data_IF_469133933551
#
_entry.id   IF_469133933551
#
_cell.length_a   1.000
_cell.length_b   1.000
_cell.length_c   1.000
_cell.angle_alpha   90.00
_cell.angle_beta   90.00
_cell.angle_gamma   90.00
#
_symmetry.space_group_name_H-M   'P 1'
#
loop_
_entity.id
_entity.type
_entity.pdbx_description
1 polymer ?
#
# COMPACT_ATOMS: atom_id res chain seq x y z
N UNK A 1 10.03 18.63 -22.19
CA UNK A 1 10.01 16.99 -22.21
C UNK A 1 9.42 16.53 -20.55
N UNK A 2 8.16 16.47 -20.73
CA UNK A 2 7.44 15.56 -19.72
C UNK A 2 7.84 14.38 -19.11
N UNK A 3 8.69 14.52 -18.07
CA UNK A 3 9.24 13.19 -17.64
C UNK A 3 8.31 12.41 -17.36
N UNK A 4 8.33 11.39 -17.82
CA UNK A 4 7.06 10.52 -17.66
C UNK A 4 7.33 9.98 -16.20
N UNK A 5 6.02 10.61 -15.60
CA UNK A 5 6.27 10.30 -13.96
C UNK A 5 5.94 8.76 -13.50
N UNK A 6 7.06 8.10 -13.20
CA UNK A 6 7.16 6.84 -12.72
C UNK A 6 5.84 6.89 -11.31
N UNK A 7 5.12 5.58 -11.22
CA UNK A 7 4.37 5.18 -10.53
C UNK A 7 4.87 4.08 -10.30
N UNK A 8 4.71 3.57 -8.32
CA UNK A 8 5.19 2.50 -7.79
C UNK A 8 3.67 1.66 -7.84
N UNK A 9 3.22 0.76 -7.95
CA UNK A 9 2.32 -0.44 -7.47
C UNK A 9 2.32 -1.38 -6.79
N UNK A 10 2.21 -1.40 -5.70
CA UNK A 10 2.45 -2.44 -4.75
C UNK A 10 1.04 -3.58 -4.50
N UNK A 11 1.08 -5.21 -4.20
CA UNK A 11 0.31 -5.92 -4.53
C UNK A 11 0.71 -6.96 -3.12
N UNK A 12 0.32 -6.44 -2.36
CA UNK A 12 0.62 -7.69 -1.05
C UNK A 12 0.34 -8.95 -1.47
N UNK A 13 1.08 -10.78 -1.34
CA UNK A 13 0.39 -11.68 -0.97
C UNK A 13 -0.03 -11.80 0.00
N UNK A 14 -1.76 -12.19 0.33
CA UNK A 14 -1.91 -12.42 1.54
C UNK A 14 -1.17 -13.78 2.21
N UNK A 15 -0.17 -13.42 2.65
CA UNK A 15 0.23 -14.45 3.63
C UNK A 15 0.87 -14.17 5.15
N UNK A 16 0.84 -14.43 5.61
CA UNK A 16 1.13 -13.78 7.56
C UNK A 16 2.15 -13.03 7.25
N UNK A 17 2.07 -11.61 7.75
CA UNK A 17 3.47 -10.77 7.85
C UNK A 17 3.73 -9.90 6.65
N UNK A 18 3.88 -10.38 5.41
CA UNK A 18 4.04 -9.96 4.02
C UNK A 18 3.09 -8.45 3.93
N UNK A 19 2.30 -8.29 4.48
CA UNK A 19 1.18 -7.00 4.03
C UNK A 19 2.09 -5.97 5.16
N UNK A 20 2.41 -6.09 6.27
CA UNK A 20 3.21 -5.41 7.19
C UNK A 20 4.50 -4.65 6.11
N UNK A 21 5.35 -5.97 6.03
CA UNK A 21 6.57 -5.65 5.03
C UNK A 21 6.60 -4.47 3.94
N UNK A 22 5.67 -4.91 3.20
CA UNK A 22 5.18 -4.42 1.52
C UNK A 22 4.79 -2.87 1.70
N UNK A 23 4.14 -2.76 3.27
CA UNK A 23 3.20 -1.33 3.85
C UNK A 23 4.47 -0.84 4.05
N UNK A 24 5.60 -1.56 4.66
CA UNK A 24 6.65 -0.32 4.88
C UNK A 24 7.42 0.24 4.32
N UNK A 25 7.61 -1.10 2.77
CA UNK A 25 8.35 -0.35 1.87
C UNK A 25 7.74 0.53 1.40
N UNK A 26 6.39 0.22 0.92
CA UNK A 26 5.31 1.46 -0.08
C UNK A 26 5.48 3.04 0.73
N UNK A 27 5.70 2.89 2.30
CA UNK A 27 5.97 3.97 2.40
C UNK A 27 7.43 4.76 2.94
N UNK A 28 8.51 3.77 2.43
CA UNK A 28 9.49 4.45 2.12
C UNK A 28 9.76 4.69 1.32
N UNK A 29 9.27 4.28 -0.25
CA UNK A 29 9.26 4.38 -1.63
C UNK A 29 8.63 5.99 -1.46
N UNK A 30 7.39 6.13 -1.14
CA UNK A 30 6.30 7.41 -1.22
C UNK A 30 7.53 8.38 -0.52
N UNK A 31 8.19 8.20 0.50
CA UNK A 31 8.92 9.59 1.50
C UNK A 31 10.37 10.27 0.51
N UNK A 32 10.53 9.22 -0.86
CA UNK A 32 11.55 9.93 -1.78
C UNK A 32 10.65 10.51 -2.60
N UNK A 33 9.58 10.56 -2.52
CA UNK A 33 9.29 11.66 -3.76
C UNK A 33 8.11 10.79 -4.92
N UNK A 34 8.01 9.43 -5.17
CA UNK A 34 7.52 8.40 -5.63
C UNK A 34 6.10 8.17 -5.50
N UNK A 35 5.07 8.10 -6.78
CA UNK A 35 3.59 7.97 -6.20
C UNK A 35 3.51 6.36 -6.14
N UNK A 36 3.05 6.68 -4.83
CA UNK A 36 2.51 4.53 -4.23
C UNK A 36 1.80 4.64 -4.63
N UNK A 37 1.10 3.21 -4.62
CA UNK A 37 -0.21 2.68 -5.16
C UNK A 37 -0.63 1.18 -4.19
N UNK A 38 -0.94 1.26 -3.10
CA UNK A 38 -1.14 -0.30 -2.70
C UNK A 38 -2.18 -0.87 -2.85
N UNK A 39 -2.57 -1.76 -3.40
CA UNK A 39 -3.76 -2.62 -4.11
C UNK A 39 -3.88 -3.92 -3.27
N UNK A 40 -5.06 -3.92 -3.03
CA UNK A 40 -5.19 -5.01 -1.86
C UNK A 40 -6.88 -5.50 -1.79
N UNK A 41 -7.26 -6.74 -1.25
CA UNK A 41 -8.79 -6.90 -1.11
C UNK A 41 -8.93 -5.46 0.22
N UNK A 42 -10.04 -5.64 0.47
CA UNK A 42 -10.67 -4.30 1.33
C UNK A 42 -10.04 -5.00 3.09
N UNK A 43 -10.35 -6.35 3.23
CA UNK A 43 -9.80 -6.61 4.59
C UNK A 43 -8.52 -6.20 4.98
N UNK A 44 -7.74 -6.66 4.27
CA UNK A 44 -5.87 -6.40 4.10
C UNK A 44 -6.21 -4.84 4.04
N UNK A 45 -6.73 -4.02 3.15
CA UNK A 45 -6.82 -2.76 3.19
C UNK A 45 -6.97 -2.16 4.83
N UNK A 46 -7.89 -2.83 5.44
CA UNK A 46 -8.54 -1.83 6.58
C UNK A 46 -7.48 -2.11 8.25
N UNK A 47 -6.70 -3.65 7.95
CA UNK A 47 -5.89 -3.55 8.11
C UNK A 47 -4.78 -2.45 8.27
N UNK A 48 -4.08 -2.42 6.98
CA UNK A 48 -3.00 -1.74 6.70
C UNK A 48 -3.24 -0.05 6.93
N UNK A 49 -4.06 0.35 7.10
CA UNK A 49 -4.57 1.68 7.02
C UNK A 49 -4.70 1.69 8.91
N UNK A 50 -5.10 0.62 9.75
CA UNK A 50 -4.89 0.80 11.11
C UNK A 50 -3.87 0.60 11.57
N UNK A 51 -2.17 0.25 10.68
CA UNK A 51 -1.27 0.34 10.78
C UNK A 51 -0.51 1.52 10.76
N UNK A 52 -0.88 2.48 9.90
CA UNK A 52 -0.36 3.68 9.09
C UNK A 52 -0.97 4.49 10.45
N UNK A 53 -2.22 4.49 10.95
CA UNK A 53 -2.88 5.43 11.44
C UNK A 53 -1.84 5.94 13.23
N UNK A 54 -0.79 4.78 13.51
CA UNK A 54 0.03 4.77 14.74
C UNK A 54 1.66 6.05 13.95
N UNK A 55 1.73 5.82 12.88
CA UNK A 55 2.57 7.02 12.71
C UNK A 55 2.40 8.11 12.02
N UNK A 56 3.27 8.85 12.51
CA UNK A 56 3.01 10.59 11.81
C UNK A 56 2.55 11.11 10.93
N UNK A 57 1.54 11.97 10.56
CA UNK A 57 0.72 12.34 9.45
C UNK A 57 1.33 12.49 8.19
N UNK A 58 2.32 12.68 8.18
CA UNK A 58 3.04 13.37 6.96
C UNK A 58 2.99 11.74 5.97
N UNK A 59 3.43 10.57 6.98
CA UNK A 59 3.49 9.46 6.04
C UNK A 59 2.09 8.92 5.57
N UNK A 60 0.85 9.59 5.94
CA UNK A 60 -0.40 8.81 5.59
C UNK A 60 -0.95 9.31 4.26
N UNK A 61 -0.06 10.75 3.77
CA UNK A 61 -0.54 11.48 2.61
C UNK A 61 0.29 10.91 1.39
N UNK A 62 1.85 9.79 1.76
CA UNK A 62 2.43 9.14 0.39
C UNK A 62 2.09 8.47 -0.33
N UNK A 63 1.01 7.21 0.29
CA UNK A 63 0.20 6.10 -0.01
C UNK A 63 -1.03 5.83 -0.39
N UNK A 64 -1.39 5.39 -1.65
CA UNK A 64 -2.40 5.77 -2.23
C UNK A 64 -3.45 4.16 -1.87
N UNK A 65 -4.30 3.81 -1.32
CA UNK A 65 -4.87 2.76 -1.17
C UNK A 65 -6.16 2.34 -2.27
N UNK A 66 -5.73 0.91 -3.21
CA UNK A 66 -7.16 0.68 -4.00
C UNK A 66 -7.47 -0.57 -3.39
N UNK A 67 -8.99 -0.95 -3.59
CA UNK A 67 -9.34 -2.16 -3.12
C UNK A 67 -9.37 -2.84 -4.65
N UNK A 68 -8.80 -4.10 -4.36
CA UNK A 68 -9.00 -5.36 -5.59
C UNK A 68 -10.06 -6.22 -5.12
N UNK A 69 -10.79 -6.30 -6.54
CA UNK A 69 -12.02 -7.00 -6.42
C UNK A 69 -11.57 -8.31 -6.96
N UNK A 70 -11.02 -9.37 -5.88
CA UNK A 70 -10.48 -10.54 -6.42
C UNK A 70 -11.59 -11.82 -6.20
N UNK A 71 -12.56 -11.81 -7.28
CA UNK A 71 -13.30 -12.76 -6.96
C UNK A 71 -13.09 -14.15 -6.19
N UNK A 72 -13.79 -14.74 -5.25
CA UNK A 72 -13.77 -16.25 -4.89
C UNK A 72 -12.99 -15.81 -3.50
N UNK A 73 -12.50 -14.61 -3.25
CA UNK A 73 -11.75 -14.82 -1.66
C UNK A 73 -10.43 -15.64 -1.38
N UNK A 74 -9.40 -14.97 -2.03
CA UNK A 74 -8.41 -15.59 -1.23
C UNK A 74 -7.92 -14.99 0.35
N UNK A 75 -8.96 -15.52 1.17
CA UNK A 75 -8.15 -15.86 2.47
C UNK A 75 -7.37 -16.88 2.82
N UNK A 76 -6.03 -16.57 2.53
CA UNK A 76 -5.29 -17.07 2.80
C UNK A 76 -4.74 -16.83 4.18
#
# INVERSE_FOLDING_TARGET
>A
MESAAVAVVTVPFPAQGHLNQLLHLSMLLASRGLAVHYAAPEPHLREARARVHGRDAGALIAVRFHALNIPGGAQI
#
